data_IF_552906862512
#
_entry.id   IF_552906862512
#
_cell.length_a   1.000
_cell.length_b   1.000
_cell.length_c   1.000
_cell.angle_alpha   90.00
_cell.angle_beta   90.00
_cell.angle_gamma   90.00
#
_symmetry.space_group_name_H-M   'P 1'
#
loop_
_entity.id
_entity.type
_entity.pdbx_description
1 polymer ?
#
# COMPACT_ATOMS: atom_id res chain seq x y z
N UNK A 1 -25.12 -12.47 11.23
CA UNK A 1 -24.70 -11.23 11.13
C UNK A 1 -23.16 -11.61 12.10
N UNK A 2 -22.08 -10.61 11.51
CA UNK A 2 -20.61 -10.81 12.12
C UNK A 2 -21.00 -9.61 12.82
N UNK A 3 -20.60 -9.82 14.22
CA UNK A 3 -20.35 -9.12 15.22
C UNK A 3 -18.73 -8.30 15.07
N UNK A 4 -18.43 -6.70 15.13
CA UNK A 4 -17.37 -6.18 14.41
C UNK A 4 -17.11 -5.43 15.92
N UNK A 5 -16.26 -5.69 16.88
CA UNK A 5 -16.33 -4.78 17.82
C UNK A 5 -15.09 -4.10 17.50
N UNK A 6 -15.19 -2.64 18.31
CA UNK A 6 -13.90 -1.85 17.83
C UNK A 6 -12.75 -2.55 18.59
N UNK A 7 -11.49 -2.13 17.90
CA UNK A 7 -10.48 -2.40 18.49
C UNK A 7 -9.52 -1.27 19.05
N UNK A 8 -9.65 -0.50 18.11
CA UNK A 8 -8.34 0.95 18.09
C UNK A 8 -8.64 1.82 17.15
N UNK A 9 -8.21 3.49 17.96
CA UNK A 9 -8.45 4.48 17.24
C UNK A 9 -7.58 4.44 16.00
N UNK A 10 -7.73 4.35 14.99
CA UNK A 10 -6.66 4.32 13.67
C UNK A 10 -6.81 4.90 12.49
N UNK A 11 -5.97 5.67 12.13
CA UNK A 11 -6.31 6.46 10.62
C UNK A 11 -6.51 5.39 9.39
N UNK A 12 -6.95 5.79 8.25
CA UNK A 12 -7.81 4.59 7.90
C UNK A 12 -6.70 4.27 6.20
N UNK A 13 -5.74 5.80 6.16
CA UNK A 13 -4.27 5.25 5.32
C UNK A 13 -3.66 4.27 6.45
N UNK A 14 -3.51 4.41 7.81
CA UNK A 14 -2.80 3.00 8.23
C UNK A 14 -2.97 1.91 8.01
N UNK A 15 -4.58 1.74 7.79
CA UNK A 15 -5.25 0.27 7.33
C UNK A 15 -5.33 -0.25 6.28
N UNK A 16 -5.07 0.79 5.26
CA UNK A 16 -4.49 0.83 3.80
C UNK A 16 -3.35 0.13 4.08
N UNK A 17 -1.99 0.83 4.21
CA UNK A 17 -1.33 0.02 4.35
C UNK A 17 -0.90 -0.93 5.19
N UNK A 18 -1.19 -1.51 6.09
CA UNK A 18 -1.79 -2.79 6.81
C UNK A 18 -2.49 -3.86 5.61
N UNK A 19 -3.49 -3.63 4.94
CA UNK A 19 -4.55 -4.13 4.37
C UNK A 19 -3.13 -4.71 3.02
N UNK A 20 -2.84 -3.80 2.31
CA UNK A 20 -1.68 -3.73 1.47
C UNK A 20 -0.83 -4.51 1.30
N UNK A 21 0.11 -4.18 2.87
CA UNK A 21 1.38 -5.46 3.19
C UNK A 21 0.44 -7.05 3.71
N UNK A 22 -0.80 -6.97 4.04
CA UNK A 22 -1.36 -8.55 4.10
C UNK A 22 -1.48 -8.59 2.82
N UNK A 23 -1.96 -8.64 2.10
CA UNK A 23 -2.45 -8.75 0.75
C UNK A 23 -1.03 -9.30 -0.13
N UNK A 24 0.17 -8.64 0.39
CA UNK A 24 1.48 -8.78 -0.26
C UNK A 24 1.87 -10.22 0.00
N UNK A 25 1.68 -10.59 1.19
CA UNK A 25 1.99 -11.94 1.59
C UNK A 25 1.87 -12.89 1.34
N UNK A 26 -0.25 -12.99 0.33
CA UNK A 26 -0.67 -13.95 0.17
C UNK A 26 -0.84 -14.40 -1.36
N UNK A 27 -0.73 -13.09 -2.21
CA UNK A 27 -1.54 -12.24 -3.52
C UNK A 27 0.42 -11.79 -4.05
N UNK A 28 1.24 -12.94 -5.16
CA UNK A 28 1.87 -12.48 -5.68
C UNK A 28 2.10 -11.33 -6.60
N UNK A 29 0.73 -11.17 -6.94
CA UNK A 29 0.48 -10.34 -8.31
C UNK A 29 0.08 -9.14 -8.13
N UNK A 30 0.37 -8.73 -6.46
CA UNK A 30 -0.27 -7.36 -6.22
C UNK A 30 0.87 -6.87 -6.60
N UNK A 31 0.98 -5.42 -6.96
CA UNK A 31 2.55 -4.65 -7.06
C UNK A 31 1.91 -3.16 -6.02
N UNK A 32 2.42 -2.78 -5.81
CA UNK A 32 2.31 -1.43 -5.28
C UNK A 32 3.27 -0.33 -5.94
N UNK A 33 2.75 0.95 -6.34
CA UNK A 33 3.27 2.01 -6.98
C UNK A 33 2.89 3.42 -6.13
N UNK A 34 3.77 4.09 -5.98
CA UNK A 34 3.93 5.52 -5.40
C UNK A 34 4.46 6.33 -5.75
N UNK A 35 3.76 7.97 -5.72
CA UNK A 35 4.21 9.55 -6.24
C UNK A 35 5.06 10.03 -5.16
N UNK A 36 6.30 9.38 -4.29
CA UNK A 36 6.83 10.08 -3.43
C UNK A 36 6.07 10.08 -2.24
N UNK A 37 5.84 9.68 -1.72
CA UNK A 37 4.55 9.51 -1.00
C UNK A 37 4.66 8.44 0.30
N UNK A 38 5.59 7.70 0.18
CA UNK A 38 5.11 6.46 0.86
C UNK A 38 5.16 6.62 2.26
N UNK A 39 5.59 7.51 2.90
CA UNK A 39 5.33 7.06 4.75
C UNK A 39 4.20 8.25 4.79
N UNK A 40 3.60 9.02 4.16
CA UNK A 40 1.88 9.38 3.87
C UNK A 40 1.00 8.56 4.12
N UNK A 41 1.39 7.22 2.88
CA UNK A 41 0.09 6.66 2.22
C UNK A 41 0.59 5.40 3.55
N UNK A 42 1.52 5.04 4.26
CA UNK A 42 1.48 4.31 5.14
C UNK A 42 2.58 2.69 4.49
N UNK A 43 2.94 2.78 3.21
CA UNK A 43 3.54 2.20 2.70
C UNK A 43 5.19 1.13 2.69
N UNK A 44 5.56 1.85 3.76
CA UNK A 44 7.07 1.30 3.76
C UNK A 44 7.10 -0.06 3.91
N UNK A 45 6.19 -0.48 4.52
CA UNK A 45 6.56 -2.07 5.42
C UNK A 45 6.12 -2.98 4.20
N UNK A 46 5.62 -2.72 2.95
CA UNK A 46 5.32 -3.44 1.42
C UNK A 46 6.20 -3.37 0.86
N UNK A 47 6.70 -1.85 1.30
CA UNK A 47 8.42 -2.03 0.38
C UNK A 47 9.93 -1.95 1.04
N UNK A 48 9.34 -2.55 2.52
CA UNK A 48 10.38 -3.15 2.60
C UNK A 48 10.40 -4.82 2.55
N UNK A 49 9.53 -5.85 2.74
CA UNK A 49 9.08 -6.90 2.53
C UNK A 49 9.02 -7.85 1.13
N UNK A 50 8.53 -6.65 0.43
CA UNK A 50 8.56 -6.91 -1.83
C UNK A 50 8.80 -5.77 -2.26
N UNK A 51 10.27 -5.40 -2.16
CA UNK A 51 11.20 -4.60 -2.91
C UNK A 51 11.03 -4.69 -4.37
N UNK A 52 10.45 -5.40 -4.65
CA UNK A 52 10.48 -6.20 -5.97
C UNK A 52 9.61 -5.83 -6.78
N UNK A 53 8.07 -5.83 -6.43
CA UNK A 53 6.82 -5.45 -6.56
C UNK A 53 6.50 -3.55 -5.82
N UNK A 54 7.16 -3.01 -5.48
CA UNK A 54 6.92 -2.11 -5.06
C UNK A 54 7.76 -0.63 -6.04
N UNK A 55 7.34 0.05 -7.18
CA UNK A 55 8.05 0.89 -7.72
C UNK A 55 7.86 2.90 -7.16
N UNK A 56 8.75 2.84 -7.20
CA UNK A 56 8.70 4.19 -7.01
C UNK A 56 8.66 5.21 -7.98
N UNK A 57 7.62 6.21 -8.37
CA UNK A 57 7.67 6.98 -9.32
C UNK A 57 8.25 8.45 -9.72
N UNK A 58 8.36 8.95 -8.72
CA UNK A 58 8.17 10.32 -8.05
C UNK A 58 7.16 11.20 -8.09
N UNK A 59 7.29 12.74 -7.93
CA UNK A 59 6.35 13.53 -8.31
C UNK A 59 5.68 13.35 -9.86
N UNK A 60 5.15 12.19 -10.22
CA UNK A 60 4.66 11.97 -11.72
C UNK A 60 3.28 11.10 -11.65
N UNK A 61 2.57 11.69 -11.04
CA UNK A 61 1.18 10.75 -10.58
C UNK A 61 0.48 10.77 -12.15
N UNK A 62 0.05 11.53 -13.24
CA UNK A 62 0.00 11.46 -14.67
C UNK A 62 0.81 9.76 -14.83
N UNK A 63 2.16 9.88 -14.97
CA UNK A 63 2.67 8.95 -15.54
C UNK A 63 2.76 7.11 -14.77
N UNK A 64 2.30 7.78 -13.52
CA UNK A 64 2.28 6.72 -12.42
C UNK A 64 0.87 5.79 -12.85
N UNK A 65 -0.10 6.45 -13.70
CA UNK A 65 -1.70 5.80 -13.48
C UNK A 65 -0.74 5.32 -14.92
N UNK A 66 -0.59 5.75 -15.81
CA UNK A 66 -0.07 5.13 -17.22
C UNK A 66 0.98 4.10 -17.00
N UNK A 67 1.85 3.74 -15.94
CA UNK A 67 2.35 2.87 -15.76
C UNK A 67 1.33 1.54 -14.70
N UNK A 68 0.49 1.66 -14.11
CA UNK A 68 -0.58 1.07 -13.66
C UNK A 68 -1.81 0.18 -14.51
N UNK A 69 -1.93 1.18 -15.67
CA UNK A 69 -2.48 0.67 -16.69
C UNK A 69 -2.46 -0.84 -17.46
#
# INVERSE_FOLDING_TARGET
MKIYEYSEKKDTRSGFGDGLTELGKSNPNVVALCADLTGSLKMNEFKKNHPERFFQVGVAEANMIGIAA
#
